data_IF_376188006574
#
_entry.id   IF_376188006574
#
_cell.length_a   1.000
_cell.length_b   1.000
_cell.length_c   1.000
_cell.angle_alpha   90.00
_cell.angle_beta   90.00
_cell.angle_gamma   90.00
#
_symmetry.space_group_name_H-M   'P 1'
#
loop_
_entity.id
_entity.type
_entity.pdbx_description
1 polymer ?
#
# COMPACT_ATOMS: atom_id res chain seq x y z
N UNK A 1 -5.44 -21.76 72.93
CA UNK A 1 -4.52 -22.88 73.03
C UNK A 1 -3.66 -22.76 71.05
N UNK A 2 -2.18 -22.69 71.49
CA UNK A 2 -0.70 -23.17 70.48
C UNK A 2 -1.25 -22.16 68.93
N UNK A 3 -0.78 -21.06 68.40
CA UNK A 3 0.86 -21.57 67.74
C UNK A 3 0.42 -21.85 66.21
N UNK A 4 1.23 -21.70 65.29
CA UNK A 4 2.33 -21.20 65.76
C UNK A 4 2.59 -20.66 63.66
N UNK A 5 3.25 -19.36 63.70
CA UNK A 5 4.42 -19.28 62.16
C UNK A 5 4.43 -20.33 61.13
N UNK A 6 3.53 -19.88 60.10
CA UNK A 6 3.55 -20.53 59.15
C UNK A 6 3.87 -19.82 57.48
N UNK A 7 3.83 -17.85 57.85
CA UNK A 7 3.44 -17.26 56.99
C UNK A 7 4.52 -16.46 56.26
N UNK A 8 6.07 -17.09 56.55
CA UNK A 8 7.35 -16.07 56.46
C UNK A 8 8.10 -16.96 55.14
N UNK A 9 7.93 -17.84 54.99
CA UNK A 9 9.40 -18.63 54.21
C UNK A 9 8.38 -18.45 52.53
N UNK A 10 7.67 -18.43 51.95
CA UNK A 10 7.22 -18.72 50.52
C UNK A 10 7.37 -17.33 49.84
N UNK A 11 7.40 -16.12 50.15
CA UNK A 11 7.60 -14.59 49.81
C UNK A 11 8.42 -14.76 49.86
N UNK A 12 9.23 -14.77 50.55
CA UNK A 12 11.40 -14.76 49.60
C UNK A 12 11.92 -15.15 48.53
N UNK A 13 11.28 -16.59 48.03
CA UNK A 13 11.91 -17.49 47.04
C UNK A 13 11.65 -16.64 45.73
N UNK A 14 10.25 -16.27 45.75
CA UNK A 14 9.62 -15.98 44.53
C UNK A 14 10.28 -14.48 43.59
N UNK A 15 10.29 -13.61 45.53
CA UNK A 15 11.16 -12.28 45.03
C UNK A 15 12.47 -12.25 44.05
N UNK A 16 13.10 -13.46 45.03
CA UNK A 16 14.64 -13.97 44.47
C UNK A 16 14.83 -14.61 42.90
N UNK A 17 13.53 -14.96 42.90
CA UNK A 17 13.38 -15.70 40.82
C UNK A 17 13.28 -14.88 40.01
N UNK A 18 12.41 -13.72 40.79
CA UNK A 18 12.04 -12.58 39.33
C UNK A 18 13.12 -11.42 39.36
N UNK A 19 14.41 -11.38 40.11
CA UNK A 19 14.88 -10.60 40.31
C UNK A 19 16.23 -11.39 39.39
N UNK A 20 16.60 -12.65 39.00
CA UNK A 20 17.75 -12.98 38.51
C UNK A 20 16.99 -13.25 36.96
N UNK A 21 15.77 -12.66 36.51
CA UNK A 21 15.59 -13.30 35.11
C UNK A 21 15.61 -11.47 34.07
N UNK A 22 16.28 -10.65 34.98
CA UNK A 22 16.13 -9.14 34.33
C UNK A 22 17.59 -8.67 33.67
N UNK A 23 18.53 -9.83 34.37
CA UNK A 23 20.35 -10.03 33.83
C UNK A 23 20.68 -10.21 32.66
N UNK A 24 19.92 -10.89 31.26
CA UNK A 24 19.66 -11.36 30.11
C UNK A 24 20.14 -9.63 29.62
N UNK A 25 21.19 -9.11 29.39
CA UNK A 25 21.35 -8.06 29.05
C UNK A 25 20.89 -7.55 27.27
N UNK A 26 19.84 -7.14 26.59
CA UNK A 26 19.79 -6.71 25.58
C UNK A 26 21.25 -5.29 24.94
N UNK A 27 21.63 -6.15 24.02
CA UNK A 27 23.14 -5.75 23.46
C UNK A 27 21.79 -4.61 21.89
N UNK A 28 22.18 -3.31 21.80
CA UNK A 28 21.88 -2.38 21.01
C UNK A 28 23.04 -2.02 20.15
N UNK A 29 22.94 -2.51 19.17
CA UNK A 29 24.33 -2.39 17.97
C UNK A 29 23.37 -0.82 17.45
N UNK A 30 24.45 0.34 17.86
CA UNK A 30 24.50 1.84 17.12
C UNK A 30 25.27 1.62 15.58
N UNK A 31 24.39 1.92 14.82
CA UNK A 31 24.96 2.43 13.97
C UNK A 31 24.50 3.71 13.47
N UNK A 32 25.62 4.56 13.73
CA UNK A 32 25.98 5.93 13.31
C UNK A 32 26.61 5.95 12.08
N UNK A 33 25.39 6.17 10.69
CA UNK A 33 25.59 6.15 9.25
C UNK A 33 25.42 7.29 8.78
N UNK A 34 26.13 8.65 8.73
CA UNK A 34 26.12 9.62 8.34
C UNK A 34 26.81 9.59 6.56
N UNK A 35 25.98 10.08 5.54
CA UNK A 35 26.07 10.05 4.20
C UNK A 35 25.36 10.93 3.83
N UNK A 36 25.64 12.40 3.50
CA UNK A 36 25.26 13.14 2.54
C UNK A 36 25.92 12.52 1.01
N UNK A 37 24.77 12.48 0.17
CA UNK A 37 24.96 12.10 -0.72
C UNK A 37 24.33 12.78 -2.26
N UNK A 38 24.72 13.67 -2.81
CA UNK A 38 24.23 13.82 -3.60
C UNK A 38 22.77 13.82 -4.37
N UNK A 39 21.68 14.65 -5.14
CA UNK A 39 20.62 14.07 -5.39
C UNK A 39 20.77 14.05 -6.82
N UNK A 40 20.59 12.79 -7.56
CA UNK A 40 20.38 12.38 -8.85
C UNK A 40 19.61 13.01 -9.08
N UNK A 41 19.29 13.70 -10.31
CA UNK A 41 18.26 14.00 -11.10
C UNK A 41 17.36 12.84 -11.50
N UNK A 42 15.69 13.26 -10.88
CA UNK A 42 14.81 12.20 -10.34
C UNK A 42 14.51 11.41 -11.79
N UNK A 43 15.52 10.44 -11.83
CA UNK A 43 15.40 9.47 -12.96
C UNK A 43 14.43 8.03 -12.17
N UNK A 44 13.63 8.10 -11.86
CA UNK A 44 12.24 7.21 -11.16
C UNK A 44 13.09 5.41 -10.96
N UNK A 45 13.17 5.75 -9.84
CA UNK A 45 14.04 4.64 -9.08
C UNK A 45 13.10 3.38 -8.69
N UNK A 46 11.65 3.80 -9.32
CA UNK A 46 10.39 2.41 -9.60
C UNK A 46 10.62 2.02 -10.94
N UNK A 47 10.29 0.81 -11.07
CA UNK A 47 9.87 -0.81 -11.85
C UNK A 47 8.56 -0.54 -11.94
N UNK A 48 7.67 -0.64 -13.37
CA UNK A 48 6.88 -0.44 -13.65
C UNK A 48 6.20 -2.43 -13.22
N UNK A 49 4.97 -2.28 -12.94
CA UNK A 49 4.33 -3.98 -12.80
C UNK A 49 4.03 -4.19 -14.66
N UNK A 50 2.78 -3.22 -15.16
CA UNK A 50 2.54 -3.25 -16.27
C UNK A 50 2.64 -2.12 -17.76
N UNK A 51 2.16 -1.94 -18.32
CA UNK A 51 2.32 -0.91 -19.84
C UNK A 51 1.41 -1.13 -20.18
N UNK A 52 0.16 -0.68 -20.89
CA UNK A 52 -0.89 -0.79 -22.28
C UNK A 52 -1.81 -1.71 -22.20
N UNK A 53 -2.50 -1.69 -22.70
CA UNK A 53 -4.14 -2.98 -22.46
C UNK A 53 -3.41 -3.71 -23.86
N UNK A 54 -3.80 -5.14 -22.95
CA UNK A 54 -3.85 -6.26 -23.09
C UNK A 54 -5.00 -7.17 -24.02
N UNK A 55 -5.61 -6.70 -22.93
CA UNK A 55 -6.93 -7.75 -23.83
C UNK A 55 -8.04 -6.80 -23.51
N UNK A 56 -9.36 -6.58 -24.33
CA UNK A 56 -10.39 -6.18 -23.95
C UNK A 56 -11.59 -7.05 -24.03
N UNK A 57 -12.07 -7.31 -23.21
CA UNK A 57 -13.36 -8.52 -23.05
C UNK A 57 -14.41 -8.23 -22.90
N UNK A 58 -15.68 -8.43 -22.75
CA UNK A 58 -17.33 -8.46 -22.48
C UNK A 58 -17.38 -8.04 -23.36
N UNK A 59 -18.93 -7.59 -23.09
CA UNK A 59 -19.98 -6.83 -24.40
C UNK A 59 -19.85 -5.56 -24.30
N UNK A 60 -20.62 -4.59 -25.55
CA UNK A 60 -19.99 -3.18 -25.41
C UNK A 60 -20.72 -2.48 -24.19
N UNK A 61 -21.16 -3.13 -23.35
CA UNK A 61 -21.95 -1.96 -22.38
C UNK A 61 -21.03 -2.50 -20.57
N UNK A 62 -20.34 -3.95 -20.72
CA UNK A 62 -19.99 -4.14 -19.73
C UNK A 62 -18.29 -4.99 -20.48
N UNK A 63 -17.50 -3.80 -20.93
CA UNK A 63 -15.69 -4.05 -21.40
C UNK A 63 -15.01 -4.08 -20.05
N UNK A 64 -14.13 -5.09 -19.51
CA UNK A 64 -13.06 -4.91 -18.90
C UNK A 64 -11.86 -5.07 -19.68
N UNK A 65 -10.70 -4.12 -19.71
CA UNK A 65 -9.33 -4.60 -20.09
C UNK A 65 -8.85 -4.89 -19.06
N UNK A 66 -7.73 -5.48 -19.74
CA UNK A 66 -6.86 -5.95 -19.22
C UNK A 66 -5.42 -5.57 -19.47
N UNK A 67 -4.12 -4.68 -18.13
CA UNK A 67 -2.94 -4.48 -18.83
C UNK A 67 -1.91 -5.37 -18.84
N UNK A 68 -0.66 -5.19 -19.93
CA UNK A 68 0.12 -6.11 -20.04
C UNK A 68 1.53 -6.21 -19.10
N UNK A 69 1.34 -7.39 -18.92
CA UNK A 69 2.83 -7.55 -17.60
C UNK A 69 3.86 -6.62 -18.14
N UNK A 70 4.50 -5.66 -17.42
CA UNK A 70 5.84 -5.17 -17.75
C UNK A 70 6.13 -5.21 -16.47
N UNK A 71 7.70 -5.57 -16.57
CA UNK A 71 9.18 -5.21 -15.47
C UNK A 71 9.89 -4.04 -15.91
N UNK A 72 9.71 -3.30 -16.91
CA UNK A 72 10.38 -1.99 -17.03
C UNK A 72 10.29 -0.73 -16.20
N UNK A 73 11.37 0.36 -16.84
CA UNK A 73 11.11 1.66 -16.05
C UNK A 73 10.26 2.24 -16.67
N UNK A 74 9.55 3.49 -15.79
CA UNK A 74 8.28 4.52 -16.15
C UNK A 74 8.95 4.80 -17.51
N UNK A 75 7.91 5.24 -18.61
CA UNK A 75 8.12 5.98 -19.68
C UNK A 75 7.71 7.34 -19.34
N UNK A 76 8.37 8.54 -19.98
CA UNK A 76 7.90 10.07 -20.62
C UNK A 76 6.13 10.02 -21.03
N UNK A 77 5.35 10.73 -20.33
CA UNK A 77 4.22 11.30 -20.98
C UNK A 77 4.20 11.65 -22.00
N UNK A 78 3.42 11.28 -23.26
CA UNK A 78 3.05 12.31 -23.87
C UNK A 78 1.80 13.09 -23.95
N UNK A 79 2.12 13.90 -25.31
CA UNK A 79 0.82 14.82 -24.89
C UNK A 79 -0.59 14.77 -24.92
N UNK A 80 -0.82 13.24 -25.41
CA UNK A 80 -2.05 12.57 -25.64
C UNK A 80 -2.54 12.04 -24.11
N UNK A 81 -1.55 11.66 -23.25
CA UNK A 81 -1.42 10.83 -22.22
C UNK A 81 -1.39 11.42 -21.34
N UNK A 82 -0.77 12.93 -20.99
CA UNK A 82 -0.89 14.24 -20.53
C UNK A 82 -1.79 15.02 -20.16
N UNK A 83 -2.94 15.07 -21.75
CA UNK A 83 -4.22 15.67 -21.97
C UNK A 83 -5.35 15.03 -20.53
N UNK A 84 -4.86 13.57 -21.45
CA UNK A 84 -6.19 12.93 -20.30
C UNK A 84 -5.55 12.08 -18.81
N UNK A 85 -5.10 12.35 -18.17
CA UNK A 85 -4.21 12.96 -16.95
C UNK A 85 -4.49 13.48 -16.27
N UNK A 86 -4.48 15.50 -16.96
CA UNK A 86 -5.25 16.62 -16.72
C UNK A 86 -6.37 16.34 -15.72
N UNK A 87 -7.53 15.23 -16.43
CA UNK A 87 -8.57 15.56 -15.89
C UNK A 87 -9.15 14.86 -14.50
N UNK A 88 -8.51 13.92 -14.17
CA UNK A 88 -8.01 13.40 -12.58
C UNK A 88 -6.96 13.34 -11.62
N UNK A 89 -6.20 13.33 -12.27
CA UNK A 89 -4.50 12.59 -12.21
C UNK A 89 -3.83 13.57 -12.19
N UNK A 90 -3.42 15.33 -12.33
CA UNK A 90 -2.91 15.96 -12.21
C UNK A 90 -1.43 15.97 -11.18
N UNK A 91 -1.84 15.48 -10.00
CA UNK A 91 -0.89 15.39 -8.95
C UNK A 91 0.25 14.51 -9.58
N UNK A 92 -0.32 13.91 -10.78
CA UNK A 92 0.86 12.73 -11.33
C UNK A 92 2.24 13.39 -12.53
N UNK A 93 1.16 14.81 -12.63
CA UNK A 93 1.96 15.97 -14.24
C UNK A 93 3.08 16.20 -13.41
N UNK A 94 4.26 16.41 -12.79
CA UNK A 94 5.13 17.15 -12.19
C UNK A 94 6.27 17.05 -13.04
N UNK A 95 6.45 18.56 -13.11
CA UNK A 95 8.16 18.50 -14.18
C UNK A 95 8.16 17.30 -15.70
N UNK A 96 9.50 17.05 -15.79
CA UNK A 96 9.08 15.92 -16.91
C UNK A 96 8.90 14.32 -16.46
N UNK A 97 7.56 14.70 -15.96
CA UNK A 97 6.41 13.33 -15.78
C UNK A 97 6.97 12.05 -16.34
N UNK A 98 6.96 11.43 -15.84
CA UNK A 98 7.33 9.85 -16.31
C UNK A 98 5.90 8.93 -15.38
N UNK A 99 4.81 8.16 -16.34
CA UNK A 99 4.26 7.07 -15.66
C UNK A 99 4.45 5.11 -16.06
N UNK A 100 3.53 4.69 -15.15
CA UNK A 100 3.35 3.43 -15.59
C UNK A 100 2.92 3.17 -16.43
N UNK A 101 1.72 4.53 -16.89
CA UNK A 101 0.57 4.09 -18.35
C UNK A 101 0.49 4.41 -19.73
N UNK A 102 -0.23 4.29 -20.21
CA UNK A 102 -0.41 4.63 -21.69
C UNK A 102 -1.70 5.96 -22.23
N UNK A 103 -1.85 6.46 -23.31
CA UNK A 103 -3.22 7.04 -23.00
C UNK A 103 -4.40 5.77 -23.14
N UNK A 104 -4.21 4.86 -23.63
CA UNK A 104 -5.33 3.97 -23.67
C UNK A 104 -5.63 3.17 -22.15
N UNK A 105 -4.96 3.32 -21.20
CA UNK A 105 -4.84 2.85 -19.96
C UNK A 105 -5.98 4.43 -19.31
N UNK A 106 -5.20 5.20 -19.34
CA UNK A 106 -5.90 6.61 -18.74
C UNK A 106 -7.42 6.25 -19.49
N UNK A 107 -7.41 6.36 -20.74
CA UNK A 107 -8.81 6.46 -21.03
C UNK A 107 -9.90 5.02 -20.27
N UNK A 108 -9.20 4.25 -19.73
CA UNK A 108 -10.18 3.17 -19.24
C UNK A 108 -10.07 3.40 -18.19
N UNK A 109 -9.19 4.59 -17.27
CA UNK A 109 -8.75 4.69 -15.77
C UNK A 109 -10.14 5.70 -15.75
N UNK A 110 -10.76 6.24 -16.88
CA UNK A 110 -10.91 8.11 -16.81
C UNK A 110 -12.70 7.34 -16.99
N UNK A 111 -12.87 6.81 -17.55
CA UNK A 111 -14.14 5.57 -17.45
C UNK A 111 -14.59 4.82 -16.54
N UNK A 112 -13.94 4.38 -15.63
CA UNK A 112 -13.80 3.64 -13.60
C UNK A 112 -14.04 4.90 -13.31
N UNK A 113 -13.26 5.99 -13.24
CA UNK A 113 -13.61 6.85 -12.08
C UNK A 113 -15.32 8.01 -12.64
N UNK A 114 -15.35 7.86 -13.33
CA UNK A 114 -16.24 8.61 -14.02
C UNK A 114 -18.16 7.82 -13.16
N UNK A 115 -17.66 6.28 -13.37
CA UNK A 115 -18.72 5.05 -13.18
C UNK A 115 -18.75 5.75 -11.44
N UNK A 116 -17.78 5.63 -10.97
CA UNK A 116 -17.61 5.71 -8.83
C UNK A 116 -18.06 7.13 -8.80
N UNK A 117 -17.76 8.30 -9.91
CA UNK A 117 -18.52 9.68 -9.42
C UNK A 117 -20.15 9.86 -9.01
N UNK A 118 -20.66 8.70 -10.01
CA UNK A 118 -21.94 8.42 -9.62
C UNK A 118 -22.49 8.37 -8.43
N UNK A 119 -21.45 7.49 -7.39
CA UNK A 119 -22.13 7.46 -6.04
C UNK A 119 -21.37 8.20 -5.24
N UNK A 120 -20.01 8.78 -5.42
CA UNK A 120 -19.22 9.70 -4.66
C UNK A 120 -18.92 10.96 -5.23
N UNK A 121 -19.73 11.88 -5.87
CA UNK A 121 -19.38 13.08 -6.38
C UNK A 121 -20.15 14.01 -5.13
N UNK A 122 -20.69 13.31 -4.06
CA UNK A 122 -21.26 14.08 -3.11
C UNK A 122 -20.78 14.44 -2.22
N UNK A 123 -19.41 13.53 -2.03
CA UNK A 123 -18.73 13.61 -0.93
C UNK A 123 -17.04 13.84 -1.51
N UNK A 124 -16.67 15.10 -1.41
CA UNK A 124 -15.39 15.86 -2.23
C UNK A 124 -14.35 14.95 -1.97
N UNK A 125 -14.29 14.54 -0.66
CA UNK A 125 -13.05 13.82 0.10
C UNK A 125 -12.59 12.90 -0.35
N UNK A 126 -13.80 12.16 -0.22
CA UNK A 126 -14.14 10.21 -0.75
C UNK A 126 -13.77 10.59 -2.30
N UNK A 127 -14.14 11.28 -3.09
CA UNK A 127 -13.74 11.11 -4.21
C UNK A 127 -12.35 11.24 -4.78
N UNK A 128 -11.48 12.43 -3.98
CA UNK A 128 -10.39 12.80 -3.94
C UNK A 128 -9.76 11.91 -3.84
N UNK A 129 -9.67 11.14 -2.49
CA UNK A 129 -8.83 9.80 -2.12
C UNK A 129 -9.14 8.60 -2.84
N UNK A 130 -10.49 8.20 -3.46
CA UNK A 130 -10.44 7.03 -4.74
C UNK A 130 -9.88 7.24 -5.59
N UNK A 131 -9.93 8.83 -6.65
CA UNK A 131 -9.24 9.18 -7.65
C UNK A 131 -7.60 9.16 -7.37
N UNK A 132 -7.09 9.39 -6.23
CA UNK A 132 -5.75 9.61 -5.91
C UNK A 132 -5.03 7.84 -6.07
N UNK A 133 -5.36 7.21 -5.54
CA UNK A 133 -5.52 5.86 -5.43
C UNK A 133 -5.82 4.79 -6.74
N UNK A 134 -6.36 5.37 -7.47
CA UNK A 134 -7.03 4.66 -8.37
C UNK A 134 -5.91 5.35 -9.74
N UNK A 135 -5.67 6.79 -9.78
CA UNK A 135 -4.05 7.04 -10.42
C UNK A 135 -2.96 6.60 -9.75
N UNK A 136 -2.85 6.37 -8.91
CA UNK A 136 -1.04 5.70 -8.56
C UNK A 136 -1.48 4.45 -8.65
N UNK A 137 -2.54 3.68 -8.11
CA UNK A 137 -2.23 2.19 -8.85
C UNK A 137 -2.64 2.08 -10.10
N UNK A 138 -2.79 3.05 -11.16
CA UNK A 138 -3.09 2.21 -12.53
C UNK A 138 -1.43 3.21 -13.45
N UNK A 139 -0.88 4.61 -12.85
CA UNK A 139 0.13 5.02 -13.84
C UNK A 139 1.33 5.73 -12.46
N UNK A 140 1.50 5.16 -11.32
CA UNK A 140 2.33 5.29 -10.54
C UNK A 140 3.63 4.80 -11.43
N UNK A 141 5.04 5.99 -11.25
CA UNK A 141 5.89 5.31 -11.82
C UNK A 141 6.69 4.36 -10.69
N UNK A 142 6.28 4.32 -9.09
CA UNK A 142 6.66 3.33 -8.09
C UNK A 142 5.83 2.09 -8.28
N UNK A 143 4.92 1.83 -8.99
CA UNK A 143 4.11 0.52 -8.65
C UNK A 143 4.67 -0.66 -7.73
N UNK A 144 6.23 -1.34 -8.70
CA UNK A 144 6.64 -1.82 -8.18
C UNK A 144 7.06 -2.16 -6.12
N UNK A 145 7.12 -1.52 -6.10
CA UNK A 145 7.50 -0.55 -4.41
C UNK A 145 5.74 -1.13 -3.45
N UNK A 146 4.61 -1.14 -4.25
CA UNK A 146 3.16 -2.05 -3.92
C UNK A 146 2.83 -2.69 -4.13
N UNK A 147 3.07 -2.91 -5.47
CA UNK A 147 2.00 -4.20 -5.93
C UNK A 147 3.43 -5.05 -7.23
N UNK A 148 2.55 -6.26 -6.87
CA UNK A 148 3.12 -7.91 -7.90
C UNK A 148 2.36 -7.91 -8.74
N UNK A 149 2.77 -8.73 -9.90
CA UNK A 149 2.32 -9.39 -10.78
C UNK A 149 2.40 -11.06 -10.29
N UNK A 150 1.19 -11.88 -9.86
CA UNK A 150 1.06 -12.85 -9.36
C UNK A 150 1.04 -13.67 -10.50
N UNK A 151 0.13 -14.08 -11.61
CA UNK A 151 -0.17 -14.37 -12.69
C UNK A 151 -0.40 -14.13 -13.83
N UNK A 152 0.22 -14.33 -14.99
CA UNK A 152 0.00 -14.10 -16.25
C UNK A 152 -0.56 -15.18 -16.72
N UNK A 153 -1.22 -15.17 -17.88
CA UNK A 153 -1.84 -15.76 -19.00
C UNK A 153 -2.22 -15.67 -20.27
N UNK A 154 -1.44 -16.41 -21.45
CA UNK A 154 -1.79 -15.78 -22.47
C UNK A 154 -2.92 -15.53 -23.12
N UNK A 155 -3.68 -14.86 -23.42
CA UNK A 155 -4.87 -14.63 -23.89
C UNK A 155 -5.02 -15.07 -25.51
N UNK A 156 -5.90 -16.18 -25.24
CA UNK A 156 -5.97 -17.34 -27.13
C UNK A 156 -6.36 -16.71 -28.51
N UNK A 157 -7.23 -15.13 -27.71
CA UNK A 157 -7.70 -14.04 -28.85
C UNK A 157 -6.84 -13.19 -29.18
N UNK A 158 -5.84 -12.54 -28.40
CA UNK A 158 -5.38 -11.30 -28.76
C UNK A 158 -3.41 -11.85 -28.59
N UNK A 159 -3.13 -13.36 -28.42
CA UNK A 159 -1.95 -13.86 -28.50
C UNK A 159 -1.01 -13.05 -27.39
N UNK A 160 -1.49 -12.11 -26.58
CA UNK A 160 -0.73 -11.67 -25.34
C UNK A 160 -0.86 -11.98 -24.15
N UNK A 161 0.21 -11.90 -24.13
CA UNK A 161 0.18 -11.87 -22.18
C UNK A 161 -0.68 -10.91 -21.45
N UNK A 162 -1.63 -11.62 -20.74
CA UNK A 162 -2.15 -10.65 -19.88
C UNK A 162 -1.78 -10.78 -18.28
N UNK A 163 -2.07 -10.05 -17.15
CA UNK A 163 -2.31 -10.07 -16.06
C UNK A 163 -3.51 -10.76 -15.24
N UNK A 164 -3.32 -12.19 -14.50
CA UNK A 164 -4.77 -12.55 -14.15
C UNK A 164 -4.79 -12.49 -12.55
N UNK A 165 -4.04 -11.57 -11.67
CA UNK A 165 -3.74 -11.55 -10.40
C UNK A 165 -2.57 -10.81 -9.83
N UNK A 166 -2.83 -10.13 -9.32
CA UNK A 166 -1.77 -8.85 -8.55
C UNK A 166 -1.87 -9.41 -7.18
N UNK A 167 -0.91 -8.76 -5.77
CA UNK A 167 -0.90 -8.79 -4.89
C UNK A 167 -0.14 -7.52 -4.00
N UNK A 168 -0.11 -7.24 -3.23
CA UNK A 168 0.94 -6.06 -2.69
C UNK A 168 1.86 -6.63 -2.37
N UNK A 169 3.12 -5.39 -2.62
CA UNK A 169 4.33 -6.02 -2.99
C UNK A 169 5.38 -6.33 -1.45
N UNK A 170 4.49 -5.85 -0.20
CA UNK A 170 4.48 -6.05 0.83
C UNK A 170 3.60 -6.79 1.54
N UNK A 171 3.45 -7.60 1.69
CA UNK A 171 2.43 -8.52 1.61
C UNK A 171 2.16 -8.89 3.71
N UNK A 172 3.91 -8.25 3.86
CA UNK A 172 4.29 -9.02 5.12
C UNK A 172 3.37 -8.31 6.79
N UNK A 173 2.48 -7.22 6.12
CA UNK A 173 1.53 -6.55 7.41
C UNK A 173 0.46 -5.99 7.30
N UNK A 174 -0.51 -6.33 6.30
CA UNK A 174 -1.66 -5.68 6.19
C UNK A 174 -2.58 -6.29 7.30
N UNK A 175 -2.63 -7.24 7.20
CA UNK A 175 -3.36 -8.28 8.33
C UNK A 175 -2.65 -8.32 9.36
N UNK A 176 -1.60 -7.81 9.88
CA UNK A 176 -1.08 -8.00 10.91
C UNK A 176 -1.19 -6.29 11.67
N UNK A 177 -1.09 -5.28 10.67
CA UNK A 177 -1.26 -4.22 11.53
C UNK A 177 -2.89 -4.35 11.82
N UNK A 178 -3.39 -4.21 11.23
CA UNK A 178 -5.08 -4.06 11.36
C UNK A 178 -5.48 -4.92 12.43
N UNK A 179 -5.35 -6.20 13.01
CA UNK A 179 -5.07 -6.68 14.09
C UNK A 179 -4.46 -5.73 15.44
N UNK A 180 -3.24 -5.29 15.00
CA UNK A 180 -2.76 -4.67 16.09
C UNK A 180 -3.72 -2.92 16.42
N UNK A 181 -4.50 -2.57 15.47
CA UNK A 181 -5.20 -0.93 15.92
C UNK A 181 -6.75 -1.39 16.55
N UNK A 182 -7.26 -2.78 16.07
CA UNK A 182 -8.23 -2.85 16.87
C UNK A 182 -8.01 -3.03 18.39
N UNK A 183 -6.98 -2.54 19.13
CA UNK A 183 -6.28 -3.34 20.05
C UNK A 183 -5.96 -2.49 20.86
N UNK A 184 -5.96 -1.00 20.36
CA UNK A 184 -5.80 0.38 21.19
C UNK A 184 -7.07 1.46 20.86
N UNK A 185 -8.24 0.65 21.30
CA UNK A 185 -9.41 1.23 21.32
C UNK A 185 -10.48 1.02 22.15
N UNK A 186 -9.86 0.21 23.66
CA UNK A 186 -10.71 0.55 25.01
C UNK A 186 -9.96 0.79 25.94
N UNK A 187 -9.60 1.86 25.81
CA UNK A 187 -9.07 2.83 27.03
C UNK A 187 -10.29 3.43 28.14
N UNK A 188 -10.62 2.79 28.57
CA UNK A 188 -11.88 2.79 29.85
C UNK A 188 -12.12 4.41 30.68
N UNK A 189 -12.48 5.04 29.76
CA UNK A 189 -13.29 6.55 30.70
C UNK A 189 -14.40 6.14 30.87
N UNK A 190 -14.32 5.92 31.95
CA UNK A 190 -14.53 6.91 33.21
C UNK A 190 -15.53 6.27 34.56
N UNK A 191 -14.58 6.50 35.51
CA UNK A 191 -14.23 6.58 37.17
C UNK A 191 -14.42 7.97 37.93
N UNK A 192 -15.56 8.35 37.96
CA UNK A 192 -15.99 9.16 38.95
C UNK A 192 -17.18 8.84 39.88
N UNK A 193 -17.37 8.47 41.21
CA UNK A 193 -18.47 8.41 41.99
C UNK A 193 -17.71 9.08 43.55
N UNK A 194 -18.47 10.29 43.32
CA UNK A 194 -18.54 10.94 44.68
C UNK A 194 -20.52 12.27 44.55
N UNK A 195 -20.89 11.92 45.47
CA UNK A 195 -20.56 11.93 46.62
C UNK A 195 -21.64 11.14 47.35
#
# INVERSE_FOLDING_TARGET
MASCRRALAFTSVLVLTILKLSLAQTTIADDTGGGGGTSPARTGDGTCVWYGVCNVAGSPSLQTSQYCPYNGTARPVDDRTRDLLQVWCKHLLVDDAVTCCDAQQVDVLNQNVKLAANFLARCPSCMANLVRHMCDFTCSPQQSKFMEIKATEVNDKTKKRIHHKHRPAHHRSVHERNVRLVQCGVESVDGTARA
#
